data_IF_258707665078
#
_entry.id   IF_258707665078
#
_cell.length_a   1.000
_cell.length_b   1.000
_cell.length_c   1.000
_cell.angle_alpha   90.00
_cell.angle_beta   90.00
_cell.angle_gamma   90.00
#
_symmetry.space_group_name_H-M   'P 1'
#
loop_
_entity.id
_entity.type
_entity.pdbx_description
1 polymer ?
#
# COMPACT_ATOMS: atom_id res chain seq x y z
N UNK A 1 1.36 6.51 35.67
CA UNK A 1 0.65 6.62 36.38
C UNK A 1 -0.21 8.06 36.59
N UNK A 2 0.40 8.82 36.01
CA UNK A 2 -0.52 10.42 35.56
C UNK A 2 -1.63 9.84 34.21
N UNK A 3 -1.65 9.43 33.23
CA UNK A 3 -2.13 8.45 32.38
C UNK A 3 -2.78 7.93 32.60
N UNK A 4 -2.45 6.88 33.63
CA UNK A 4 -4.04 5.92 34.34
C UNK A 4 -4.75 6.60 35.10
N UNK A 5 -4.21 8.08 35.76
CA UNK A 5 -5.52 9.14 36.64
C UNK A 5 -6.13 9.36 35.61
N UNK A 6 -5.65 9.96 34.69
CA UNK A 6 -6.52 10.81 33.44
C UNK A 6 -7.83 9.45 32.63
N UNK A 7 -7.28 8.45 32.80
CA UNK A 7 -7.80 7.16 32.06
C UNK A 7 -9.42 7.44 33.34
N UNK A 8 -8.92 7.36 34.19
CA UNK A 8 -9.65 7.07 35.49
C UNK A 8 -10.63 7.69 36.15
N UNK A 9 -10.59 9.22 35.61
CA UNK A 9 -11.58 10.64 35.45
C UNK A 9 -12.25 9.80 34.33
N UNK A 10 -11.90 9.86 33.34
CA UNK A 10 -12.45 9.67 32.04
C UNK A 10 -13.73 8.79 32.11
N UNK A 11 -13.45 7.49 32.81
CA UNK A 11 -14.42 6.66 33.48
C UNK A 11 -15.53 7.04 34.08
N UNK A 12 -15.03 7.94 35.34
CA UNK A 12 -16.22 8.57 36.29
C UNK A 12 -16.65 9.62 35.51
N UNK A 13 -16.45 10.19 34.58
CA UNK A 13 -17.46 11.02 34.21
C UNK A 13 -18.23 10.91 32.55
N UNK A 14 -18.39 9.56 32.40
CA UNK A 14 -19.03 8.95 31.18
C UNK A 14 -20.61 8.97 31.76
N UNK A 15 -20.86 9.00 30.72
CA UNK A 15 -22.63 10.12 30.59
C UNK A 15 -23.30 8.32 30.20
N UNK A 16 -22.86 7.53 29.16
CA UNK A 16 -23.47 6.30 28.77
C UNK A 16 -22.37 5.32 29.61
N UNK A 17 -23.61 3.89 28.99
CA UNK A 17 -22.72 2.75 29.50
C UNK A 17 -21.83 2.27 28.53
N UNK A 18 -21.66 2.68 27.26
CA UNK A 18 -20.73 2.56 26.12
C UNK A 18 -19.61 3.36 25.94
N UNK A 19 -19.92 4.31 25.98
CA UNK A 19 -18.98 5.89 27.26
C UNK A 19 -17.90 5.13 27.62
N UNK A 20 -18.95 4.23 28.92
CA UNK A 20 -17.79 3.73 29.90
C UNK A 20 -17.60 2.78 29.78
N UNK A 21 -17.72 1.74 29.07
CA UNK A 21 -16.88 0.76 28.83
C UNK A 21 -15.67 1.38 27.77
N UNK A 22 -15.96 1.98 26.79
CA UNK A 22 -14.96 2.59 25.92
C UNK A 22 -13.44 3.07 27.18
N UNK A 23 -14.13 3.78 27.85
CA UNK A 23 -12.95 5.05 28.77
C UNK A 23 -12.59 3.68 29.98
N UNK A 24 -12.94 2.86 30.15
CA UNK A 24 -12.68 1.27 31.00
C UNK A 24 -11.65 0.53 30.86
N UNK A 25 -12.16 0.57 29.23
CA UNK A 25 -10.69 -0.38 28.15
C UNK A 25 -9.61 0.65 27.90
N UNK A 26 -10.05 1.82 28.02
CA UNK A 26 -8.66 2.64 27.36
C UNK A 26 -7.88 2.82 29.17
N UNK A 27 -8.73 2.65 30.32
CA UNK A 27 -7.73 2.76 31.19
C UNK A 27 -7.42 1.14 31.71
N UNK A 28 -7.44 -0.01 31.18
CA UNK A 28 -7.06 -1.06 31.36
C UNK A 28 -6.15 -1.06 30.21
N UNK A 29 -6.11 -0.78 29.38
CA UNK A 29 -4.70 -0.12 28.36
C UNK A 29 -3.87 0.45 28.92
N UNK A 30 -3.89 1.48 29.29
CA UNK A 30 -3.12 2.23 30.40
C UNK A 30 -2.08 1.26 31.62
N UNK A 31 -2.99 0.48 32.52
CA UNK A 31 -2.44 -0.40 33.63
C UNK A 31 -1.79 -1.52 33.44
N UNK A 32 -1.85 -1.76 31.89
CA UNK A 32 -0.98 -2.79 31.25
C UNK A 32 -1.67 -4.39 32.00
N UNK A 33 -0.64 -5.44 31.87
CA UNK A 33 -1.06 -6.43 32.32
C UNK A 33 -0.60 -6.58 33.83
N UNK A 34 0.38 -5.96 34.20
CA UNK A 34 0.99 -6.20 35.41
C UNK A 34 0.64 -4.34 35.99
N UNK A 35 0.13 -4.36 37.22
CA UNK A 35 -0.40 -3.10 37.57
C UNK A 35 1.37 -2.31 38.13
N UNK A 36 1.41 -1.18 37.23
CA UNK A 36 2.80 -0.51 37.83
C UNK A 36 2.98 -0.35 39.24
N UNK A 37 4.28 -0.21 39.96
CA UNK A 37 4.46 0.63 41.07
C UNK A 37 4.14 1.71 41.35
N UNK A 38 3.16 1.44 42.59
CA UNK A 38 2.27 3.20 42.81
C UNK A 38 0.83 3.13 42.36
N UNK A 39 0.41 1.94 41.81
CA UNK A 39 -0.93 2.20 41.69
C UNK A 39 -1.47 0.43 42.04
N UNK A 40 -2.83 0.69 43.26
CA UNK A 40 -3.04 -0.34 43.76
C UNK A 40 -4.77 -0.24 42.98
N UNK A 41 -4.92 -1.35 42.67
CA UNK A 41 -6.41 -2.15 42.13
C UNK A 41 -7.14 -3.29 43.11
N UNK A 42 -8.18 -3.29 42.74
CA UNK A 42 -8.79 -4.07 43.69
C UNK A 42 -9.04 -5.11 43.19
N UNK A 43 -9.46 -6.13 43.69
CA UNK A 43 -8.99 -7.70 42.94
C UNK A 43 -10.14 -7.77 41.95
N UNK A 44 -11.22 -7.08 41.61
CA UNK A 44 -12.23 -7.22 40.88
C UNK A 44 -11.00 -6.60 39.61
N UNK A 45 -10.79 -5.48 38.95
CA UNK A 45 -10.07 -4.55 38.44
C UNK A 45 -8.84 -5.40 37.85
N UNK A 46 -8.42 -6.39 38.58
CA UNK A 46 -6.91 -7.29 38.54
C UNK A 46 -7.72 -8.20 37.78
N UNK A 47 -8.47 -8.58 37.72
CA UNK A 47 -8.63 -10.26 37.13
C UNK A 47 -9.88 -9.27 35.59
N UNK A 48 -10.28 -8.74 35.89
CA UNK A 48 -11.35 -8.68 34.46
C UNK A 48 -10.70 -8.09 33.57
N UNK A 49 -10.66 -8.62 32.78
CA UNK A 49 -10.06 -7.66 31.00
C UNK A 49 -11.35 -7.65 30.21
N UNK A 50 -11.02 -6.68 29.92
CA UNK A 50 -12.14 -5.63 28.87
C UNK A 50 -11.49 -4.75 27.54
N UNK A 51 -12.18 -6.03 26.36
CA UNK A 51 -11.47 -5.02 25.11
C UNK A 51 -12.56 -4.49 24.97
N UNK A 52 -12.34 -3.28 24.26
CA UNK A 52 -13.46 -1.89 23.64
C UNK A 52 -12.79 -2.39 22.01
N UNK A 53 -13.62 -2.96 20.74
CA UNK A 53 -13.35 -2.61 19.37
C UNK A 53 -14.53 -1.23 19.35
N UNK A 54 -13.62 -0.23 18.54
CA UNK A 54 -14.88 0.97 17.75
C UNK A 54 -14.38 0.60 16.46
N UNK A 55 -13.06 0.00 16.03
CA UNK A 55 -13.02 0.18 14.10
C UNK A 55 -12.71 -0.84 13.94
N UNK A 56 -12.90 -1.25 12.61
CA UNK A 56 -12.34 -2.53 12.17
C UNK A 56 -11.55 -2.76 10.13
N UNK A 57 -11.01 -3.81 10.41
CA UNK A 57 -10.73 -4.45 8.65
C UNK A 57 -11.31 -5.20 8.40
N UNK A 58 -11.16 -5.84 7.40
CA UNK A 58 -11.40 -7.38 6.31
C UNK A 58 -10.14 -8.42 6.40
N UNK A 59 -10.10 -9.46 6.97
CA UNK A 59 -9.13 -10.24 6.32
C UNK A 59 -9.78 -11.36 5.13
N UNK A 60 -9.62 -10.10 3.92
CA UNK A 60 -10.01 -11.46 3.08
C UNK A 60 -9.15 -12.10 2.51
N UNK A 61 -10.01 -13.03 2.18
CA UNK A 61 -9.45 -15.09 1.51
C UNK A 61 -10.38 -15.05 0.38
N UNK A 62 -9.25 -15.83 -0.51
CA UNK A 62 -9.88 -16.62 -1.60
C UNK A 62 -9.77 -18.20 -1.73
N UNK A 63 -10.86 -18.88 -1.74
CA UNK A 63 -10.37 -19.93 -1.54
C UNK A 63 -11.07 -20.70 -3.09
N UNK A 64 -10.61 -21.55 -3.98
CA UNK A 64 -10.89 -21.81 -4.89
C UNK A 64 -11.72 -21.26 -5.87
N UNK A 65 -11.61 -19.91 -5.96
CA UNK A 65 -12.33 -18.58 -6.76
C UNK A 65 -13.51 -18.15 -5.76
N UNK A 66 -13.92 -18.78 -4.95
CA UNK A 66 -14.49 -18.13 -4.24
C UNK A 66 -13.79 -17.40 -3.24
N UNK A 67 -14.17 -15.62 -3.26
CA UNK A 67 -14.38 -14.97 -2.36
C UNK A 67 -14.76 -15.00 -0.70
N UNK A 68 -14.19 -14.58 0.23
CA UNK A 68 -14.99 -14.73 1.62
C UNK A 68 -13.91 -13.68 2.71
N UNK A 69 -14.30 -13.60 3.60
CA UNK A 69 -13.58 -12.31 4.65
C UNK A 69 -14.04 -12.29 6.23
N UNK A 70 -13.38 -12.31 6.81
CA UNK A 70 -13.64 -12.27 7.86
C UNK A 70 -13.41 -10.67 8.57
N UNK A 71 -13.39 -10.10 9.62
CA UNK A 71 -13.78 -8.93 10.40
C UNK A 71 -12.27 -9.08 11.15
N UNK A 72 -11.29 -7.87 11.13
CA UNK A 72 -10.16 -7.86 12.33
C UNK A 72 -10.46 -6.24 13.03
N UNK A 73 -10.48 -6.66 14.16
CA UNK A 73 -11.36 -5.59 15.18
C UNK A 73 -9.71 -4.69 15.69
N UNK A 74 -10.31 -3.22 15.62
CA UNK A 74 -9.33 -2.44 16.11
C UNK A 74 -10.36 -1.46 17.16
N UNK A 75 -8.97 -1.54 18.11
CA UNK A 75 -9.86 -0.22 19.12
C UNK A 75 -9.66 1.36 19.03
N UNK A 76 -10.10 2.07 19.54
CA UNK A 76 -10.64 3.31 19.16
C UNK A 76 -9.23 4.37 18.78
N UNK A 77 -8.40 4.32 19.11
CA UNK A 77 -7.20 5.03 18.87
C UNK A 77 -6.17 4.76 17.37
N UNK A 78 -6.77 3.64 16.70
CA UNK A 78 -6.54 3.20 15.69
C UNK A 78 -7.11 3.91 14.85
N UNK A 79 -6.31 4.67 13.91
CA UNK A 79 -6.53 5.58 13.00
C UNK A 79 -5.59 5.04 11.32
N UNK A 80 -6.03 5.64 10.42
CA UNK A 80 -4.83 5.97 9.13
C UNK A 80 -4.38 6.82 9.86
N UNK A 81 -2.46 7.03 9.39
CA UNK A 81 -1.39 8.11 10.31
C UNK A 81 -1.86 9.20 9.24
N UNK A 82 -1.36 10.80 9.61
CA UNK A 82 -1.49 11.81 9.10
C UNK A 82 -0.69 11.74 7.99
N UNK A 83 0.56 10.83 8.14
CA UNK A 83 1.68 10.82 7.08
C UNK A 83 1.29 9.43 5.61
N UNK A 84 0.10 9.68 5.34
CA UNK A 84 -0.37 8.53 4.67
C UNK A 84 -0.47 7.26 4.41
N UNK A 85 0.62 6.89 5.39
CA UNK A 85 1.28 5.12 5.84
C UNK A 85 -0.30 4.29 6.42
N UNK A 86 -0.51 3.48 5.54
CA UNK A 86 -1.25 2.18 5.82
C UNK A 86 -0.89 1.74 7.20
N UNK A 87 -2.13 1.37 8.07
CA UNK A 87 -1.97 0.80 9.34
C UNK A 87 -1.77 -0.84 8.95
N UNK A 88 -0.87 -1.33 9.96
CA UNK A 88 0.24 -2.36 9.48
C UNK A 88 -1.10 -3.34 10.55
N UNK A 89 -1.85 -4.00 10.42
CA UNK A 89 -2.91 -5.30 10.84
C UNK A 89 -1.92 -6.31 12.17
N UNK A 90 -1.17 -6.39 11.76
CA UNK A 90 -0.38 -7.23 12.67
C UNK A 90 0.08 -6.76 14.37
N UNK A 91 0.32 -4.92 13.68
CA UNK A 91 1.20 -4.49 15.36
C UNK A 91 -0.44 -3.85 15.72
N UNK A 92 -1.04 -3.50 14.96
CA UNK A 92 -2.28 -2.27 15.36
C UNK A 92 -3.37 -3.12 15.90
N UNK A 93 -3.62 -4.47 15.47
CA UNK A 93 -4.60 -5.53 16.13
C UNK A 93 -4.92 -5.80 17.32
N UNK A 94 -6.45 -5.62 17.74
CA UNK A 94 -7.00 -5.32 19.27
C UNK A 94 -6.46 -6.63 19.51
N UNK A 95 -6.81 -8.06 19.02
CA UNK A 95 -6.48 -9.00 19.88
C UNK A 95 -5.75 -9.95 19.01
N UNK A 96 -5.19 -11.02 19.72
CA UNK A 96 -4.13 -11.76 19.34
C UNK A 96 -4.81 -13.11 18.18
N UNK A 97 -3.63 -13.44 17.25
CA UNK A 97 -4.13 -13.98 16.43
C UNK A 97 -4.91 -15.00 16.88
N UNK A 98 -4.41 -15.99 17.59
CA UNK A 98 -5.75 -17.12 18.13
C UNK A 98 -7.42 -16.07 18.47
N UNK A 99 -6.99 -15.28 19.41
CA UNK A 99 -8.44 -14.96 19.82
C UNK A 99 -9.06 -14.18 18.61
N UNK A 100 -8.76 -13.70 17.49
CA UNK A 100 -9.21 -13.45 16.49
C UNK A 100 -9.74 -14.53 15.65
N UNK A 101 -9.19 -15.44 15.13
CA UNK A 101 -9.80 -16.40 14.81
C UNK A 101 -10.82 -17.36 15.79
N UNK A 102 -10.78 -17.16 17.21
CA UNK A 102 -11.50 -17.50 17.94
C UNK A 102 -13.16 -16.80 18.01
N UNK A 103 -12.56 -15.37 17.70
CA UNK A 103 -13.85 -14.02 17.38
C UNK A 103 -14.22 -14.83 16.12
N UNK A 104 -13.72 -14.81 15.08
CA UNK A 104 -14.20 -15.30 13.61
C UNK A 104 -15.07 -16.35 13.76
N UNK A 105 -14.98 -17.57 13.94
CA UNK A 105 -15.45 -18.91 14.29
C UNK A 105 -16.78 -18.23 15.01
N UNK A 106 -16.74 -17.70 15.96
CA UNK A 106 -18.24 -17.51 16.87
C UNK A 106 -18.75 -16.71 16.43
N UNK A 107 -18.32 -15.19 15.52
CA UNK A 107 -18.83 -14.45 15.14
C UNK A 107 -19.67 -14.85 13.90
N UNK A 108 -19.31 -16.12 12.75
CA UNK A 108 -19.90 -16.89 11.61
C UNK A 108 -21.13 -17.88 12.64
N UNK A 109 -21.14 -17.93 13.23
CA UNK A 109 -21.53 -19.62 14.08
C UNK A 109 -23.16 -18.84 15.06
N UNK A 110 -22.98 -17.62 14.48
CA UNK A 110 -24.25 -16.90 15.30
C UNK A 110 -24.90 -16.19 14.81
N UNK A 111 -26.08 -15.91 15.65
CA UNK A 111 -27.27 -14.66 14.78
C UNK A 111 -26.37 -13.09 15.01
N UNK A 112 -26.87 -12.22 14.40
CA UNK A 112 -26.55 -10.81 14.69
C UNK A 112 -27.15 -9.69 16.14
N UNK A 113 -26.89 -8.77 16.13
CA UNK A 113 -26.97 -8.16 16.93
C UNK A 113 -26.29 -8.25 18.40
N UNK A 114 -25.37 -8.93 18.07
CA UNK A 114 -24.61 -9.25 19.45
C UNK A 114 -23.63 -8.74 19.59
N UNK A 115 -23.10 -7.49 20.86
CA UNK A 115 -22.40 -6.85 21.00
C UNK A 115 -21.42 -7.26 22.08
N UNK A 116 -20.83 -8.47 22.58
CA UNK A 116 -20.52 -8.57 23.59
C UNK A 116 -19.89 -10.38 22.97
N UNK A 117 -18.45 -10.22 23.64
CA UNK A 117 -18.16 -11.78 23.59
C UNK A 117 -17.09 -11.71 24.46
N UNK A 118 -16.89 -13.36 25.12
CA UNK A 118 -16.17 -13.76 25.71
C UNK A 118 -14.99 -14.97 25.30
N UNK A 119 -13.98 -14.47 25.41
CA UNK A 119 -12.61 -14.77 24.76
C UNK A 119 -12.16 -16.00 25.37
N UNK A 120 -10.83 -16.41 25.07
CA UNK A 120 -10.45 -18.08 25.05
C UNK A 120 -9.63 -17.28 26.57
N UNK A 121 -9.25 -16.40 27.10
CA UNK A 121 -8.45 -16.32 27.64
C UNK A 121 -9.27 -15.50 29.18
N UNK A 122 -10.72 -15.39 28.91
CA UNK A 122 -11.54 -14.71 30.14
C UNK A 122 -11.74 -12.84 29.35
N UNK A 123 -11.65 -12.24 28.79
CA UNK A 123 -11.50 -11.23 27.87
C UNK A 123 -12.31 -11.09 28.11
N UNK A 124 -13.58 -9.99 27.99
CA UNK A 124 -14.71 -9.34 27.84
C UNK A 124 -14.82 -8.04 26.78
N UNK A 125 -14.48 -8.99 25.55
CA UNK A 125 -14.91 -8.29 24.42
C UNK A 125 -16.29 -7.66 23.82
N UNK A 126 -16.05 -5.93 24.29
CA UNK A 126 -17.70 -5.06 23.57
C UNK A 126 -16.77 -4.69 22.45
N UNK A 127 -18.25 -4.34 21.55
CA UNK A 127 -18.06 -4.11 20.67
C UNK A 127 -19.16 -2.77 20.38
N UNK A 128 -18.71 -1.41 19.93
CA UNK A 128 -19.12 -0.12 19.48
C UNK A 128 -20.61 -0.50 19.01
N UNK A 129 -21.34 0.34 19.15
CA UNK A 129 -22.62 0.12 18.89
C UNK A 129 -22.89 0.58 17.30
N UNK A 130 -22.23 1.44 16.86
CA UNK A 130 -21.99 1.74 15.30
C UNK A 130 -21.25 0.59 14.56
N UNK A 131 -20.16 0.26 15.20
CA UNK A 131 -19.38 -1.38 14.61
C UNK A 131 -20.12 -2.61 14.94
N UNK A 132 -21.32 -2.90 15.91
CA UNK A 132 -22.04 -4.15 16.21
C UNK A 132 -22.99 -4.01 14.68
N UNK A 133 -23.38 -2.80 14.32
CA UNK A 133 -24.19 -2.38 12.90
C UNK A 133 -24.02 -3.02 11.76
N UNK A 134 -21.93 -1.89 11.35
CA UNK A 134 -21.80 -2.75 10.42
C UNK A 134 -20.99 -3.84 10.07
N UNK A 135 -20.66 -4.59 12.04
CA UNK A 135 -20.26 -6.24 11.38
C UNK A 135 -21.78 -7.11 11.24
N UNK A 136 -23.09 -6.26 11.53
CA UNK A 136 -24.05 -6.98 11.25
C UNK A 136 -24.02 -6.87 9.44
N UNK A 137 -23.92 -5.86 8.49
CA UNK A 137 -23.50 -5.77 7.55
C UNK A 137 -22.92 -7.10 6.64
N UNK A 138 -21.40 -7.06 7.51
CA UNK A 138 -19.99 -7.59 7.39
C UNK A 138 -21.20 -9.39 7.16
N UNK A 139 -21.90 -9.66 8.26
CA UNK A 139 -22.38 -10.99 7.99
C UNK A 139 -23.46 -11.18 7.05
N UNK A 140 -24.32 -10.23 6.72
CA UNK A 140 -25.25 -10.16 5.45
C UNK A 140 -24.12 -10.21 4.05
N UNK A 141 -23.20 -9.51 4.21
CA UNK A 141 -22.13 -10.26 2.79
C UNK A 141 -22.00 -11.50 2.66
N UNK A 142 -21.54 -11.82 3.86
CA UNK A 142 -20.77 -13.16 4.18
C UNK A 142 -21.23 -14.46 3.27
N UNK A 143 -22.66 -14.11 3.59
CA UNK A 143 -23.94 -15.12 3.01
C UNK A 143 -24.59 -14.58 1.69
N UNK A 144 -23.80 -13.71 0.96
CA UNK A 144 -24.36 -13.05 -0.17
C UNK A 144 -23.68 -13.71 -1.80
N UNK A 145 -23.74 -13.76 -2.65
CA UNK A 145 -23.50 -14.13 -3.54
C UNK A 145 -21.99 -13.77 -3.74
N UNK A 146 -21.16 -14.80 -5.24
CA UNK A 146 -20.13 -14.06 -5.05
C UNK A 146 -19.62 -13.08 -5.49
N UNK A 147 -20.41 -12.15 -6.37
CA UNK A 147 -20.52 -11.19 -7.13
C UNK A 147 -20.53 -9.88 -6.34
N UNK A 148 -21.40 -9.78 -4.97
CA UNK A 148 -21.79 -8.83 -4.26
C UNK A 148 -20.71 -8.79 -3.24
N UNK A 149 -20.21 -10.24 -2.70
CA UNK A 149 -19.07 -10.24 -2.24
C UNK A 149 -17.41 -10.22 -2.82
N UNK A 150 -16.79 -9.56 -3.83
CA UNK A 150 -16.45 -8.90 -4.77
C UNK A 150 -16.63 -7.57 -4.57
N UNK A 151 -18.20 -7.09 -5.03
CA UNK A 151 -18.32 -5.62 -4.79
C UNK A 151 -17.95 -5.26 -3.48
N UNK A 152 -17.86 -5.74 -2.49
CA UNK A 152 -17.86 -5.22 -0.92
C UNK A 152 -16.72 -4.91 -1.08
N UNK A 153 -16.00 -6.43 -0.94
CA UNK A 153 -14.16 -6.45 -0.81
C UNK A 153 -13.53 -4.70 -1.61
N UNK A 154 -13.96 -4.12 -2.56
CA UNK A 154 -13.44 -3.64 -3.63
C UNK A 154 -13.81 -2.21 -3.31
N UNK A 155 -15.10 -2.03 -2.57
CA UNK A 155 -15.34 -0.53 -1.63
C UNK A 155 -16.14 -1.17 -0.29
N UNK A 156 -15.73 -1.67 0.57
CA UNK A 156 -16.24 -1.41 2.06
C UNK A 156 -16.95 -0.23 2.68
N UNK A 157 -16.01 0.76 2.38
CA UNK A 157 -16.86 1.87 2.88
C UNK A 157 -17.80 2.16 1.97
N UNK A 158 -17.90 2.51 1.01
CA UNK A 158 -19.35 2.57 0.01
C UNK A 158 -20.20 2.17 0.61
N UNK A 159 -20.38 0.73 0.18
CA UNK A 159 -21.10 -0.41 0.84
C UNK A 159 -21.48 0.15 2.29
N UNK A 160 -20.88 0.38 3.39
CA UNK A 160 -21.29 0.51 5.12
C UNK A 160 -22.07 1.61 4.88
N UNK A 161 -21.30 2.88 3.98
CA UNK A 161 -22.39 4.08 4.13
C UNK A 161 -23.62 3.90 3.60
N UNK A 162 -23.58 3.46 2.87
CA UNK A 162 -24.99 2.83 2.13
C UNK A 162 -26.00 2.28 2.92
N UNK A 163 -25.64 1.16 3.49
CA UNK A 163 -26.10 -0.11 4.38
C UNK A 163 -26.48 0.34 5.53
N UNK A 164 -25.47 1.73 6.27
CA UNK A 164 -26.30 2.02 7.78
C UNK A 164 -26.85 3.65 7.63
N UNK A 165 -26.91 3.65 6.31
CA UNK A 165 -27.61 5.34 6.39
C UNK A 165 -26.45 6.32 6.71
N UNK A 166 -25.73 6.45 6.66
CA UNK A 166 -24.57 7.37 6.81
C UNK A 166 -24.53 8.65 6.53
N UNK A 167 -25.05 9.20 5.17
CA UNK A 167 -25.38 9.87 4.45
C UNK A 167 -26.14 10.61 4.93
N UNK A 168 -27.16 10.06 5.72
CA UNK A 168 -28.24 10.43 6.07
C UNK A 168 -28.08 11.62 7.45
N UNK A 169 -26.84 11.53 7.83
CA UNK A 169 -26.54 11.83 9.32
C UNK A 169 -25.37 13.14 9.57
N UNK A 170 -25.28 13.84 10.89
CA UNK A 170 -24.54 15.18 10.64
C UNK A 170 -23.00 14.28 10.49
N UNK A 171 -22.93 13.67 10.25
CA UNK A 171 -21.44 12.84 10.46
C UNK A 171 -21.11 11.78 9.10
N UNK A 172 -20.48 12.16 7.88
CA UNK A 172 -19.84 11.78 6.69
C UNK A 172 -18.80 11.28 7.02
N UNK A 173 -18.23 11.77 7.95
CA UNK A 173 -16.48 10.44 8.01
C UNK A 173 -16.85 9.35 8.98
N UNK A 174 -17.99 9.00 8.87
CA UNK A 174 -18.40 8.02 10.19
C UNK A 174 -18.22 6.74 9.09
N UNK A 175 -18.35 6.77 8.09
CA UNK A 175 -17.69 5.23 7.67
C UNK A 175 -15.79 5.00 7.93
N UNK A 176 -15.59 6.07 7.04
CA UNK A 176 -14.04 6.10 7.18
C UNK A 176 -13.48 6.00 8.59
N UNK A 177 -14.01 6.57 9.71
CA UNK A 177 -13.10 6.04 10.86
C UNK A 177 -13.79 4.61 11.49
N UNK A 178 -14.83 4.15 11.03
CA UNK A 178 -15.45 2.88 11.30
C UNK A 178 -14.43 1.77 10.65
N UNK A 179 -13.98 1.67 9.49
CA UNK A 179 -13.43 0.68 8.40
C UNK A 179 -11.49 1.25 8.15
N UNK A 180 -10.80 0.80 8.75
CA UNK A 180 -9.61 1.09 8.74
C UNK A 180 -9.17 0.38 7.23
N UNK A 181 -8.21 1.07 6.60
CA UNK A 181 -7.63 0.41 5.29
C UNK A 181 -6.58 0.37 6.40
N UNK A 182 -5.77 -1.47 6.00
CA UNK A 182 -4.96 -2.34 6.39
C UNK A 182 -3.83 -2.33 5.18
N UNK A 183 -2.12 -2.44 5.72
CA UNK A 183 -1.02 -2.55 4.47
C UNK A 183 -1.91 -4.46 3.81
N UNK A 184 -2.39 -5.07 4.74
CA UNK A 184 -2.91 -6.77 4.74
C UNK A 184 -3.78 -7.14 3.87
N UNK A 185 -5.17 -5.55 3.94
CA UNK A 185 -6.02 -5.47 3.42
C UNK A 185 -6.07 -5.54 1.84
N UNK A 186 -5.12 -4.42 1.54
CA UNK A 186 -4.95 -3.41 0.54
C UNK A 186 -4.25 -4.15 -0.41
N UNK A 187 -3.19 -5.12 0.06
CA UNK A 187 -2.40 -5.72 -0.72
C UNK A 187 -3.05 -7.34 -1.02
N UNK A 188 -4.27 -8.26 -0.09
CA UNK A 188 -5.27 -9.05 -0.77
C UNK A 188 -5.76 -8.28 -1.38
N UNK A 189 -6.93 -7.55 -1.50
CA UNK A 189 -7.59 -6.51 -2.43
C UNK A 189 -7.50 -6.19 -3.62
N UNK A 190 -6.37 -5.68 -4.55
CA UNK A 190 -5.17 -5.36 -4.83
C UNK A 190 -5.25 -6.58 -5.99
N UNK A 191 -5.56 -7.89 -5.85
CA UNK A 191 -5.40 -9.07 -6.54
C UNK A 191 -6.66 -10.11 -6.24
N UNK A 192 -7.55 -8.70 -6.32
CA UNK A 192 -9.15 -9.60 -6.15
C UNK A 192 -9.93 -8.88 -7.82
N UNK A 193 -9.17 -7.90 -8.44
CA UNK A 193 -9.01 -7.49 -9.70
C UNK A 193 -9.31 -8.73 -10.76
N UNK A 194 -10.65 -9.01 -11.50
CA UNK A 194 -10.93 -9.68 -12.94
C UNK A 194 -9.28 -9.21 -13.16
N UNK A 195 -8.96 -10.10 -13.31
CA UNK A 195 -7.11 -10.27 -14.19
C UNK A 195 -7.69 -9.28 -15.67
N UNK A 196 -7.47 -8.01 -15.82
CA UNK A 196 -7.44 -7.12 -16.90
C UNK A 196 -5.89 -7.33 -17.65
N UNK A 197 -6.27 -7.33 -19.06
CA UNK A 197 -5.55 -7.71 -19.75
C UNK A 197 -4.11 -6.31 -20.08
N UNK A 198 -3.18 -6.38 -19.68
CA UNK A 198 -2.38 -5.42 -19.27
C UNK A 198 -2.09 -4.55 -20.52
N UNK A 199 -2.35 -3.47 -20.09
CA UNK A 199 -2.17 -2.28 -21.25
C UNK A 199 -1.05 -1.66 -21.29
N UNK A 200 -0.15 -1.28 -22.39
CA UNK A 200 1.39 -1.05 -22.52
C UNK A 200 1.92 -0.26 -23.37
N UNK A 201 2.31 0.70 -23.77
CA UNK A 201 2.99 1.69 -24.61
C UNK A 201 3.99 0.75 -25.36
N UNK A 202 3.88 1.25 -26.92
CA UNK A 202 4.86 0.32 -27.91
C UNK A 202 5.06 0.87 -28.85
N UNK A 203 6.44 1.23 -29.36
CA UNK A 203 7.07 2.17 -30.85
C UNK A 203 8.04 1.20 -31.23
N UNK A 204 7.51 1.32 -32.77
CA UNK A 204 8.44 0.57 -33.92
C UNK A 204 9.11 1.99 -33.83
N UNK A 205 10.82 1.41 -33.70
CA UNK A 205 11.93 2.22 -34.47
C UNK A 205 12.41 1.48 -35.56
N UNK A 206 12.36 2.46 -36.37
CA UNK A 206 13.37 2.51 -37.83
C UNK A 206 14.74 2.56 -37.65
N UNK A 207 15.57 1.66 -38.36
CA UNK A 207 16.74 2.59 -38.70
C UNK A 207 16.85 3.57 -39.09
N UNK A 208 17.84 4.73 -38.78
CA UNK A 208 18.02 6.06 -39.37
C UNK A 208 16.49 7.11 -39.18
N UNK A 209 15.56 6.59 -38.37
CA UNK A 209 14.48 7.59 -38.29
C UNK A 209 14.76 8.06 -36.58
N UNK A 210 14.29 9.31 -36.35
CA UNK A 210 14.52 9.39 -34.45
C UNK A 210 13.03 9.92 -34.38
N UNK A 211 12.51 9.55 -35.20
CA UNK A 211 10.83 9.90 -35.31
C UNK A 211 10.00 8.23 -35.38
N UNK A 212 9.88 7.51 -34.62
CA UNK A 212 8.62 6.11 -34.81
C UNK A 212 7.57 6.60 -35.80
N UNK A 213 7.30 5.52 -36.78
CA UNK A 213 5.97 6.21 -37.86
C UNK A 213 4.65 5.55 -37.14
N UNK A 214 5.12 4.77 -35.85
CA UNK A 214 3.81 4.45 -35.15
C UNK A 214 4.01 4.68 -33.81
N UNK A 215 2.80 4.83 -33.07
CA UNK A 215 2.72 4.56 -31.74
C UNK A 215 1.53 3.89 -31.76
N UNK A 216 1.37 3.37 -30.59
CA UNK A 216 0.40 2.18 -30.16
C UNK A 216 -0.09 1.54 -28.32
N UNK A 217 -0.76 1.23 -28.08
CA UNK A 217 -1.19 0.12 -27.13
C UNK A 217 -1.33 -1.09 -26.95
N UNK A 218 -0.35 -1.84 -26.55
CA UNK A 218 -0.20 -3.27 -26.50
C UNK A 218 -1.17 -3.81 -25.31
N UNK A 219 -2.15 -4.42 -25.95
CA UNK A 219 -3.17 -5.09 -24.87
C UNK A 219 -3.12 -6.98 -25.02
N UNK A 220 -2.89 -6.93 -23.41
CA UNK A 220 -2.70 -8.61 -23.03
C UNK A 220 -0.99 -9.52 -23.35
N UNK A 221 -0.94 -10.12 -22.81
CA UNK A 221 0.28 -11.33 -23.08
C UNK A 221 0.18 -11.86 -24.18
N UNK A 222 1.18 -12.25 -24.51
CA UNK A 222 1.38 -13.67 -25.59
C UNK A 222 0.60 -15.07 -24.88
N UNK A 223 0.02 -15.74 -25.97
CA UNK A 223 -0.10 -15.04 -27.56
C UNK A 223 -1.40 -14.54 -27.72
N UNK A 224 -2.09 -13.78 -27.02
CA UNK A 224 -3.12 -12.81 -27.28
C UNK A 224 -2.73 -11.35 -26.97
N UNK A 225 -1.72 -11.39 -27.57
CA UNK A 225 -1.30 -9.91 -27.27
C UNK A 225 -1.77 -8.90 -28.67
N UNK A 226 -2.65 -8.17 -28.60
CA UNK A 226 -2.95 -7.02 -29.70
C UNK A 226 -2.22 -5.56 -29.50
N UNK A 227 -1.80 -5.53 -30.76
CA UNK A 227 -1.27 -4.17 -30.64
C UNK A 227 -2.29 -2.91 -31.97
N UNK A 228 -2.88 -2.38 -30.90
CA UNK A 228 -3.61 -1.36 -31.26
C UNK A 228 -2.79 0.10 -31.80
N UNK A 229 -2.37 0.26 -33.44
CA UNK A 229 -1.89 1.34 -33.89
C UNK A 229 -2.67 2.89 -33.70
N UNK A 230 -2.26 3.71 -33.02
CA UNK A 230 -2.35 5.16 -33.10
C UNK A 230 -2.10 6.50 -34.35
N UNK A 231 -3.12 6.75 -34.54
CA UNK A 231 -2.38 7.91 -35.58
C UNK A 231 -2.06 9.35 -34.30
N UNK A 232 -1.51 10.39 -35.08
CA UNK A 232 -1.27 11.40 -34.13
C UNK A 232 -2.82 12.42 -33.14
N UNK A 233 -2.81 12.00 -32.18
CA UNK A 233 -3.98 13.09 -31.51
C UNK A 233 -4.95 12.03 -30.79
N UNK A 234 -4.53 10.31 -31.60
CA UNK A 234 -5.83 9.84 -31.14
C UNK A 234 -5.36 9.93 -29.29
N UNK A 235 -4.04 9.76 -28.93
CA UNK A 235 -3.65 9.04 -27.17
C UNK A 235 -4.32 9.81 -26.58
N UNK A 236 -4.78 11.40 -26.62
CA UNK A 236 -5.29 12.22 -25.87
C UNK A 236 -6.74 11.97 -26.35
N UNK A 237 -7.40 11.63 -27.17
CA UNK A 237 -8.85 11.20 -27.22
C UNK A 237 -9.10 9.70 -26.27
N UNK A 238 -8.45 9.22 -26.39
CA UNK A 238 -8.44 7.44 -25.71
C UNK A 238 -7.84 7.97 -24.37
N UNK A 239 -7.05 8.92 -24.08
CA UNK A 239 -7.13 9.08 -22.75
C UNK A 239 -8.04 9.67 -22.06
N UNK A 240 -8.86 10.79 -22.75
CA UNK A 240 -10.17 10.76 -22.22
C UNK A 240 -11.37 10.69 -22.32
N UNK A 241 -11.34 9.46 -23.46
CA UNK A 241 -12.91 8.51 -22.77
C UNK A 241 -12.21 7.17 -21.71
N UNK A 242 -11.36 7.12 -21.70
CA UNK A 242 -10.77 5.69 -20.32
C UNK A 242 -10.97 6.43 -19.45
N UNK A 243 -10.93 7.52 -18.99
CA UNK A 243 -11.20 9.08 -17.61
C UNK A 243 -12.89 9.20 -17.54
N UNK A 244 -13.10 9.59 -18.20
CA UNK A 244 -14.60 9.11 -18.27
C UNK A 244 -15.34 7.58 -18.01
N UNK A 245 -14.64 6.72 -18.48
CA UNK A 245 -15.02 5.44 -17.99
C UNK A 245 -15.31 4.90 -16.96
N UNK A 246 -13.85 5.20 -16.52
CA UNK A 246 -13.78 5.12 -14.74
C UNK A 246 -14.01 5.94 -14.17
N UNK A 247 -14.36 7.18 -14.73
CA UNK A 247 -15.35 8.12 -13.86
C UNK A 247 -17.00 7.21 -13.29
N UNK A 248 -17.60 6.83 -14.91
CA UNK A 248 -18.96 6.25 -14.73
C UNK A 248 -19.03 4.72 -14.57
N UNK A 249 -17.65 3.90 -13.82
CA UNK A 249 -17.27 2.45 -13.40
C UNK A 249 -17.76 2.06 -14.68
N UNK A 250 -17.13 2.15 -15.76
CA UNK A 250 -17.50 0.99 -17.03
C UNK A 250 -15.96 0.82 -17.01
N UNK A 251 -15.83 -1.09 -17.28
CA UNK A 251 -14.45 -1.50 -17.09
C UNK A 251 -13.97 -1.78 -18.33
N UNK A 252 -14.66 -1.07 -19.71
CA UNK A 252 -13.88 -1.22 -20.99
C UNK A 252 -14.38 0.68 -21.54
N UNK A 253 -13.81 0.21 -22.54
CA UNK A 253 -13.85 1.47 -23.90
C UNK A 253 -13.90 0.22 -25.49
N UNK A 254 -14.80 1.16 -26.03
CA UNK A 254 -14.96 0.44 -27.30
C UNK A 254 -14.07 1.54 -28.01
N UNK A 255 -12.58 1.00 -28.81
CA UNK A 255 -11.88 2.51 -29.87
C UNK A 255 -12.30 1.16 -31.26
N UNK A 256 -12.03 1.77 -31.85
CA UNK A 256 -12.62 0.90 -33.34
C UNK A 256 -13.50 0.13 -33.75
N UNK A 257 -12.48 -1.37 -33.67
CA UNK A 257 -13.53 -2.57 -33.42
C UNK A 257 -12.43 -3.24 -32.34
N UNK A 258 -11.72 -3.11 -31.51
CA UNK A 258 -11.31 -3.31 -30.14
C UNK A 258 -12.12 -2.71 -29.02
N UNK A 259 -11.44 -3.82 -28.01
CA UNK A 259 -12.37 -3.22 -26.44
C UNK A 259 -11.02 -3.15 -25.71
N UNK A 260 -10.46 -1.79 -25.41
CA UNK A 260 -9.22 -1.22 -24.00
C UNK A 260 -9.89 -1.60 -23.17
N UNK A 261 -9.64 -2.23 -22.14
CA UNK A 261 -9.72 -2.05 -20.62
C UNK A 261 -9.58 -0.30 -20.20
N UNK A 262 -10.75 -0.22 -19.94
CA UNK A 262 -10.93 1.15 -18.65
C UNK A 262 -10.15 1.12 -17.52
N UNK A 263 -8.69 1.14 -17.51
CA UNK A 263 -7.87 1.12 -16.60
C UNK A 263 -7.38 2.40 -16.19
N UNK A 264 -6.88 2.63 -14.64
CA UNK A 264 -5.26 3.74 -14.55
C UNK A 264 -4.67 3.24 -15.17
N UNK A 265 -4.06 1.88 -15.30
CA UNK A 265 -2.87 1.74 -16.43
C UNK A 265 -3.31 1.97 -17.55
N UNK A 266 -4.28 1.70 -18.19
CA UNK A 266 -4.42 1.82 -19.81
C UNK A 266 -4.07 3.91 -19.46
N UNK A 267 -5.15 4.33 -19.00
CA UNK A 267 -5.28 6.15 -18.98
C UNK A 267 -3.75 6.67 -18.97
N UNK A 268 -3.02 6.22 -18.19
CA UNK A 268 -1.66 6.52 -17.67
C UNK A 268 -0.76 5.93 -19.50
N UNK A 269 -0.69 4.53 -19.76
CA UNK A 269 -0.11 4.60 -20.93
C UNK A 269 -0.21 5.09 -22.46
N UNK A 270 -2.31 5.85 -22.08
CA UNK A 270 -2.65 6.65 -23.10
C UNK A 270 -2.01 8.22 -22.87
N UNK A 271 -1.63 8.63 -21.52
CA UNK A 271 -1.01 10.10 -21.20
C UNK A 271 0.10 10.35 -21.73
N UNK A 272 1.10 8.47 -21.33
CA UNK A 272 2.34 8.43 -21.61
C UNK A 272 2.29 8.66 -23.02
N UNK A 273 1.74 8.28 -23.94
CA UNK A 273 2.41 8.78 -25.76
C UNK A 273 1.48 10.20 -25.79
N UNK A 274 0.46 10.33 -25.65
CA UNK A 274 0.22 12.15 -25.34
C UNK A 274 1.02 12.88 -25.23
N UNK A 275 1.54 12.79 -23.96
CA UNK A 275 3.38 13.41 -23.88
C UNK A 275 4.14 13.41 -24.36
N UNK A 276 4.83 12.38 -25.24
CA UNK A 276 5.48 11.95 -26.45
C UNK A 276 5.17 12.49 -27.34
N UNK A 277 3.88 12.49 -27.82
CA UNK A 277 3.44 13.55 -29.10
C UNK A 277 3.31 14.98 -29.00
N UNK A 278 3.55 15.47 -27.83
CA UNK A 278 3.59 16.70 -27.31
C UNK A 278 5.29 17.18 -27.42
N UNK A 279 6.17 16.34 -26.61
CA UNK A 279 7.70 16.32 -27.03
C UNK A 279 8.28 16.41 -28.14
N UNK A 280 8.12 15.63 -28.92
CA UNK A 280 8.50 15.73 -30.44
C UNK A 280 7.72 16.69 -30.70
N UNK A 281 6.23 17.62 -31.11
CA UNK A 281 6.33 18.49 -31.43
C UNK A 281 7.13 19.91 -31.25
N UNK A 282 6.89 19.81 -29.69
CA UNK A 282 8.02 21.17 -29.20
C UNK A 282 9.42 20.78 -29.83
N UNK A 283 10.13 19.62 -29.99
CA UNK A 283 11.29 19.59 -30.03
C UNK A 283 11.56 20.41 -32.56
N UNK A 284 10.61 19.71 -32.91
CA UNK A 284 10.08 20.14 -34.25
C UNK A 284 9.76 21.42 -34.70
N UNK A 285 9.04 22.20 -33.34
CA UNK A 285 8.93 23.69 -33.68
C UNK A 285 10.20 24.28 -33.28
N UNK A 286 11.15 24.05 -32.88
CA UNK A 286 12.67 24.50 -32.82
C UNK A 286 13.31 24.18 -33.90
N UNK A 287 13.72 25.50 -34.62
CA UNK A 287 14.55 25.42 -35.89
C UNK A 287 15.95 25.35 -35.95
N UNK A 288 16.83 24.88 -36.50
CA UNK A 288 17.65 23.68 -36.78
C UNK A 288 18.93 24.22 -36.00
N UNK A 289 19.99 22.82 -35.93
CA UNK A 289 20.97 23.33 -35.46
C UNK A 289 22.26 21.80 -35.34
N UNK A 290 23.15 21.84 -36.89
CA UNK A 290 24.10 20.64 -36.93
C UNK A 290 24.16 19.23 -36.40
N UNK A 291 23.75 18.53 -37.93
CA UNK A 291 24.59 17.09 -37.66
C UNK A 291 26.01 17.01 -37.17
N UNK A 292 25.90 16.58 -36.13
CA UNK A 292 27.19 16.09 -35.86
C UNK A 292 27.21 14.83 -35.33
N UNK A 293 28.15 13.49 -36.02
CA UNK A 293 28.09 12.25 -35.74
C UNK A 293 27.80 11.77 -34.38
N UNK A 294 27.08 11.45 -34.03
CA UNK A 294 26.83 10.36 -33.06
C UNK A 294 27.31 8.88 -33.33
N UNK A 295 28.74 8.84 -32.79
CA UNK A 295 29.24 7.68 -31.71
C UNK A 295 27.82 6.02 -31.65
N UNK A 296 27.92 5.16 -32.08
CA UNK A 296 26.96 4.19 -31.65
C UNK A 296 26.57 3.81 -30.27
N UNK A 297 25.84 4.94 -29.72
CA UNK A 297 25.96 4.21 -28.14
C UNK A 297 25.06 3.37 -27.85
N UNK A 298 25.47 2.30 -27.78
CA UNK A 298 24.22 1.08 -27.60
C UNK A 298 23.66 1.51 -26.22
N UNK A 299 22.54 2.00 -26.32
CA UNK A 299 21.06 2.69 -25.40
C UNK A 299 20.69 1.46 -24.51
N UNK A 300 21.23 0.83 -23.27
CA UNK A 300 21.01 -0.02 -22.91
C UNK A 300 19.52 0.49 -21.88
N UNK A 301 18.34 -0.39 -22.40
CA UNK A 301 17.05 -0.48 -21.68
C UNK A 301 17.14 -0.83 -20.21
N UNK A 302 16.14 0.38 -19.74
CA UNK A 302 15.59 -0.83 -18.00
C UNK A 302 14.39 -1.45 -18.36
N UNK A 303 14.78 -3.00 -18.68
CA UNK A 303 13.37 -4.03 -17.84
C UNK A 303 13.34 -3.62 -17.19
N UNK A 304 12.22 -3.51 -16.74
CA UNK A 304 11.53 -3.43 -15.26
C UNK A 304 11.12 -4.87 -15.04
N UNK A 305 11.85 -5.93 -14.76
CA UNK A 305 11.58 -6.92 -13.94
C UNK A 305 10.13 -7.15 -13.22
N UNK A 306 9.12 -8.02 -13.38
CA UNK A 306 8.33 -8.29 -12.72
C UNK A 306 8.04 -9.52 -11.71
N UNK A 307 8.50 -8.90 -10.61
CA UNK A 307 9.16 -9.97 -9.51
C UNK A 307 7.75 -10.82 -8.99
N UNK A 308 7.01 -11.63 -10.01
CA UNK A 308 5.67 -12.79 -9.81
C UNK A 308 6.09 -13.78 -9.73
N UNK A 309 7.17 -14.70 -10.67
CA UNK A 309 6.98 -16.03 -10.49
C UNK A 309 9.07 -16.54 -10.25
N UNK A 310 10.00 -15.71 -10.57
CA UNK A 310 11.20 -15.94 -10.23
C UNK A 310 11.80 -14.40 -9.58
N UNK A 311 11.98 -14.67 -8.54
CA UNK A 311 12.62 -12.94 -7.94
C UNK A 311 14.04 -13.00 -8.67
N UNK A 312 13.81 -12.13 -9.97
CA UNK A 312 15.00 -11.26 -10.11
C UNK A 312 15.54 -10.45 -9.19
N UNK A 313 15.03 -9.76 -8.79
CA UNK A 313 15.70 -8.84 -7.98
C UNK A 313 14.77 -8.60 -6.63
N UNK A 314 15.87 -8.29 -5.38
CA UNK A 314 15.62 -8.41 -4.32
C UNK A 314 16.33 -7.03 -3.54
N UNK A 315 15.72 -6.01 -3.16
CA UNK A 315 16.78 -4.97 -2.49
C UNK A 315 17.04 -5.42 -1.13
N UNK A 316 18.63 -5.41 -1.20
CA UNK A 316 19.27 -5.50 0.28
C UNK A 316 19.02 -4.94 1.43
N UNK A 317 18.65 -5.25 2.17
CA UNK A 317 17.90 -4.58 3.21
C UNK A 317 18.95 -2.93 3.60
N UNK A 318 18.71 -1.94 3.78
CA UNK A 318 19.25 -0.87 4.11
C UNK A 318 19.59 -1.10 5.55
N UNK A 319 20.54 -1.03 6.26
CA UNK A 319 20.64 -1.13 7.83
C UNK A 319 20.31 0.12 8.60
N UNK A 320 18.91 0.09 9.20
CA UNK A 320 18.54 1.15 10.03
C UNK A 320 19.02 0.96 10.69
N UNK A 321 19.72 2.40 11.28
CA UNK A 321 20.34 2.74 12.46
C UNK A 321 21.38 3.99 12.13
N UNK A 322 20.77 5.01 13.11
CA UNK A 322 21.84 6.17 13.29
C UNK A 322 23.81 5.70 13.02
N UNK A 323 24.29 5.88 12.21
CA UNK A 323 25.91 5.42 11.35
C UNK A 323 26.35 5.92 12.87
N UNK A 324 27.13 4.49 13.08
CA UNK A 324 28.32 4.98 13.92
C UNK A 324 29.33 5.87 13.67
N UNK A 325 30.41 6.49 13.82
CA UNK A 325 31.11 7.26 13.31
C UNK A 325 32.39 6.12 12.46
N UNK A 326 32.23 6.47 10.84
CA UNK A 326 33.12 5.30 10.58
C UNK A 326 34.88 5.77 10.89
N UNK A 327 35.44 5.14 11.08
CA UNK A 327 36.97 5.12 10.58
C UNK A 327 37.88 4.59 9.77
N UNK A 328 39.02 5.37 8.90
CA UNK A 328 39.00 5.06 7.96
C UNK A 328 40.23 3.98 8.27
N UNK A 329 40.79 2.83 7.51
CA UNK A 329 41.36 1.83 8.07
C UNK A 329 43.10 2.35 7.39
N UNK A 330 43.97 1.69 7.80
CA UNK A 330 45.36 1.70 7.49
C UNK A 330 45.28 1.56 6.11
N UNK A 331 46.39 2.26 5.18
CA UNK A 331 46.55 2.04 3.79
C UNK A 331 47.03 0.59 3.55
N UNK A 332 47.04 -0.51 2.98
CA UNK A 332 47.85 -1.94 3.01
C UNK A 332 49.19 -1.83 2.75
N UNK A 333 50.29 -2.74 3.39
CA UNK A 333 51.46 -2.36 3.80
C UNK A 333 51.88 -3.12 2.10
N UNK A 334 51.52 -3.54 1.13
CA UNK A 334 51.73 -3.71 -0.24
C UNK A 334 51.88 -2.36 -1.11
N UNK A 335 51.66 -1.51 -0.67
CA UNK A 335 51.34 -0.52 -1.53
C UNK A 335 52.57 0.37 -2.15
N UNK A 336 53.36 0.30 -3.47
CA UNK A 336 54.53 0.70 -3.73
C UNK A 336 54.64 1.84 -4.24
N UNK A 337 53.08 2.56 -4.49
CA UNK A 337 52.76 4.29 -4.66
C UNK A 337 52.39 4.80 -4.08
N UNK A 338 52.64 5.97 -3.32
CA UNK A 338 51.94 6.68 -2.82
C UNK A 338 50.73 7.72 -3.40
N UNK A 339 49.52 7.76 -2.45
CA UNK A 339 48.68 7.82 -2.71
C UNK A 339 48.19 9.54 -3.10
N UNK A 340 47.59 10.03 -3.84
CA UNK A 340 46.95 11.72 -3.78
C UNK A 340 46.50 11.48 -3.22
N UNK A 341 46.45 12.94 -2.28
CA UNK A 341 45.22 13.71 -1.51
C UNK A 341 44.05 13.07 -1.70
N UNK A 342 43.26 13.29 -2.59
CA UNK A 342 41.84 13.04 -3.64
C UNK A 342 41.69 11.00 -3.94
N UNK A 343 42.83 10.58 -3.64
CA UNK A 343 42.71 9.13 -3.99
C UNK A 343 43.17 8.22 -2.32
N UNK A 344 43.35 9.10 -1.77
CA UNK A 344 42.97 8.68 -0.23
C UNK A 344 41.61 9.49 0.79
N UNK A 345 40.72 10.21 -0.13
CA UNK A 345 39.29 10.37 -0.16
C UNK A 345 38.79 9.44 -1.05
N UNK A 346 38.97 8.87 -2.10
CA UNK A 346 38.26 7.85 -2.63
C UNK A 346 38.44 6.63 -1.46
N UNK A 347 39.24 6.39 -0.97
CA UNK A 347 39.86 5.19 -0.44
C UNK A 347 38.82 4.70 0.61
N UNK A 348 38.95 6.41 1.87
CA UNK A 348 38.17 6.41 3.10
C UNK A 348 36.56 6.32 2.42
N UNK A 349 36.07 6.73 1.01
CA UNK A 349 34.40 6.38 0.55
C UNK A 349 34.31 5.31 0.66
N UNK A 350 35.34 4.52 -0.34
CA UNK A 350 34.98 2.69 -1.11
C UNK A 350 34.98 1.94 0.13
N UNK A 351 36.07 2.35 1.01
CA UNK A 351 35.91 1.35 2.46
C UNK A 351 35.17 1.92 3.47
N UNK A 352 34.08 2.95 3.77
CA UNK A 352 32.89 3.41 4.06
C UNK A 352 31.73 2.61 3.51
N UNK A 353 31.34 2.56 2.13
CA UNK A 353 30.56 2.01 1.75
C UNK A 353 30.14 0.57 1.48
N UNK A 354 31.70 -0.17 1.12
CA UNK A 354 31.72 -1.78 2.08
C UNK A 354 31.54 -1.82 3.09
N UNK A 355 32.07 -0.93 4.17
CA UNK A 355 31.74 -1.54 6.04
C UNK A 355 29.90 -1.53 5.82
N UNK A 356 29.82 -0.33 5.27
CA UNK A 356 28.10 0.03 5.63
C UNK A 356 27.41 -1.32 4.44
N UNK A 357 27.83 -1.98 3.78
CA UNK A 357 27.25 -3.02 2.88
C UNK A 357 26.36 -2.28 1.83
N UNK A 358 27.01 -1.35 1.63
CA UNK A 358 26.20 0.00 0.28
C UNK A 358 26.28 -1.28 -1.30
N UNK A 359 24.83 -1.47 -1.69
CA UNK A 359 25.11 -2.53 -3.08
C UNK A 359 26.01 -2.62 -4.11
N UNK A 360 26.31 -1.13 -4.21
CA UNK A 360 26.84 -0.23 -5.48
C UNK A 360 27.38 1.13 -4.97
N UNK A 361 28.88 1.63 -5.76
CA UNK A 361 29.02 2.88 -5.89
C UNK A 361 29.63 3.12 -7.31
N UNK A 362 28.97 4.70 -7.70
CA UNK A 362 29.54 5.29 -8.78
C UNK A 362 30.81 6.09 -8.50
N UNK A 363 31.81 5.63 -9.07
CA UNK A 363 33.19 6.33 -9.05
C UNK A 363 33.29 7.24 -10.13
N UNK A 364 33.13 8.66 -10.32
CA UNK A 364 32.46 9.53 -11.39
C UNK A 364 33.62 10.72 -11.54
N UNK A 365 35.16 10.12 -10.79
CA UNK A 365 36.26 11.29 -10.95
C UNK A 365 36.98 11.37 -12.78
N UNK A 366 36.91 12.79 -13.20
CA UNK A 366 37.51 13.15 -14.28
C UNK A 366 38.82 12.11 -15.24
N UNK A 367 38.71 11.87 -15.99
CA UNK A 367 39.72 11.72 -16.88
C UNK A 367 41.07 11.50 -16.36
N UNK A 368 42.03 11.41 -16.11
CA UNK A 368 43.17 11.27 -15.82
C UNK A 368 43.44 11.28 -14.30
N UNK A 369 42.57 10.95 -13.44
CA UNK A 369 42.91 11.28 -11.62
C UNK A 369 43.18 10.27 -10.84
N UNK A 370 43.21 8.97 -11.85
CA UNK A 370 43.66 7.71 -11.37
C UNK A 370 42.62 6.68 -10.79
N UNK A 371 41.70 6.67 -11.18
CA UNK A 371 40.72 5.48 -11.07
C UNK A 371 40.55 4.39 -10.50
N UNK A 372 41.65 3.97 -11.16
CA UNK A 372 41.94 2.75 -11.24
C UNK A 372 43.19 2.24 -10.66
N UNK A 373 43.70 3.58 -9.87
CA UNK A 373 45.01 3.27 -8.62
C UNK A 373 44.42 3.47 -7.31
N UNK A 374 43.15 4.34 -7.37
CA UNK A 374 42.04 4.08 -5.88
C UNK A 374 40.97 3.02 -5.91
#
# INVERSE_FOLDING_TARGET
IFSAFKAALGVNSASGPDERRAAFAELRAQLGEAIGPGIEADGFLERVRIAYAANFSLAAKTDHGRFDFDPVLFGRGVIETAEGDLVDEDKASLLTTSDTQYFQRRFRGQDGGRRSYLLTDGTLLFLDPLLGRALDVVRAKQGASPQEKRDFLCSPQRVLREELHLDTGDDDEAADRLFIETQQFSERVSGIEVWQKPVLPWIKPKPNSWLPESFGLRVGDPPDTRHIELAPGEAEIIAGEVEKAINAGSDTINWQDETIPATHATLQSARAITDLEHQIEAEMRGSPGNEAESDSTETFFLQVGQNFEQLDYARLPRPKGEAAPFVVPGLPDGLRSTPKQHQLAAFAWLTEAWERKIPGVLLADDMGLGKTFQ
#
